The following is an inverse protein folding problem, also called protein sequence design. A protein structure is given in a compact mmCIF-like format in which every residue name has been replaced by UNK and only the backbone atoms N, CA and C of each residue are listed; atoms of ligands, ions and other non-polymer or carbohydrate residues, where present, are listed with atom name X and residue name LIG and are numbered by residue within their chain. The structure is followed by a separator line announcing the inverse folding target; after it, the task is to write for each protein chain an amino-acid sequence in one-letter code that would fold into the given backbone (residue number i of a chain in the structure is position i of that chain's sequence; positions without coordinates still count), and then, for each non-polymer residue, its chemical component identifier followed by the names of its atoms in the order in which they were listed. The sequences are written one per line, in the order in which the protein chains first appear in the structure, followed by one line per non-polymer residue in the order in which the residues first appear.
data_IF_125932241708
#
_entry.id   IF_125932241708
#
_cell.length_a   1.000
_cell.length_b   1.000
_cell.length_c   1.000
_cell.angle_alpha   90.00
_cell.angle_beta   90.00
_cell.angle_gamma   90.00
#
_symmetry.space_group_name_H-M   'P 1'
#
loop_
_entity.id
_entity.type
_entity.pdbx_description
1 polymer ?
#
# COMPACT_ATOMS: atom_id res chain seq x y z
N UNK A 1 10.01 -12.93 9.06
CA UNK A 1 8.78 -12.33 8.59
C UNK A 1 8.58 -12.25 7.24
N UNK A 2 7.25 -11.71 6.83
CA UNK A 2 7.27 -11.68 5.52
C UNK A 2 6.18 -10.37 5.54
N UNK A 3 5.70 -9.93 3.78
CA UNK A 3 4.82 -9.09 3.45
C UNK A 3 3.32 -10.42 3.24
N UNK A 4 2.59 -9.89 3.22
CA UNK A 4 0.68 -11.13 2.76
C UNK A 4 0.34 -9.81 2.20
N UNK A 5 -0.20 -10.38 0.71
CA UNK A 5 -1.22 -9.41 -0.32
C UNK A 5 -2.26 -9.71 0.08
N UNK A 6 -3.32 -9.68 0.60
CA UNK A 6 -4.26 -9.97 0.31
C UNK A 6 -5.58 -9.02 -0.02
N UNK A 7 -6.82 -8.81 -0.71
CA UNK A 7 -7.82 -8.13 -1.01
C UNK A 7 -7.59 -6.99 -0.33
N UNK A 8 -7.46 -6.09 -1.14
CA UNK A 8 -7.11 -4.81 -0.72
C UNK A 8 -6.57 -4.46 0.26
N UNK A 9 -5.49 -5.00 0.99
CA UNK A 9 -4.42 -4.77 1.87
C UNK A 9 -2.70 -5.39 1.34
N UNK A 10 -1.97 -4.34 2.37
CA UNK A 10 -0.88 -5.52 2.37
C UNK A 10 -0.38 -5.22 3.55
N UNK A 11 0.12 -6.29 4.54
CA UNK A 11 0.43 -6.68 5.53
C UNK A 11 2.08 -7.08 5.85
N UNK A 12 2.55 -6.46 6.80
CA UNK A 12 3.85 -7.02 7.27
C UNK A 12 3.95 -7.56 8.43
N UNK A 13 4.39 -8.99 8.64
CA UNK A 13 3.76 -9.68 10.01
C UNK A 13 4.67 -10.71 10.69
N UNK A 14 5.08 -10.97 11.48
CA UNK A 14 6.22 -11.45 12.22
C UNK A 14 5.71 -12.94 12.39
N UNK A 15 6.61 -13.66 12.62
CA UNK A 15 6.67 -15.57 12.63
C UNK A 15 5.08 -16.11 13.12
N UNK A 16 4.87 -15.38 14.17
CA UNK A 16 3.70 -15.75 15.24
C UNK A 16 2.49 -14.74 14.94
N UNK A 17 2.35 -14.15 13.41
CA UNK A 17 1.03 -13.61 12.76
C UNK A 17 1.19 -12.18 13.74
N UNK A 18 1.96 -11.18 14.34
CA UNK A 18 1.63 -10.59 14.59
C UNK A 18 1.91 -9.15 13.82
N UNK A 19 0.72 -8.33 13.06
CA UNK A 19 1.00 -7.19 12.27
C UNK A 19 1.94 -5.59 12.84
N UNK A 20 3.04 -5.47 11.89
CA UNK A 20 3.82 -4.99 12.49
C UNK A 20 3.75 -3.26 11.44
N UNK A 21 3.28 -3.78 9.95
CA UNK A 21 2.68 -2.37 8.89
C UNK A 21 1.49 -3.22 8.10
N UNK A 22 1.65 -2.00 7.54
CA UNK A 22 0.08 -2.29 6.71
C UNK A 22 -0.77 -1.16 6.20
N UNK A 23 -0.58 -1.32 4.86
CA UNK A 23 -1.60 -0.34 4.14
C UNK A 23 -2.84 -0.72 3.78
N UNK A 24 -3.49 -0.31 3.50
CA UNK A 24 -5.23 -0.29 2.76
C UNK A 24 -5.43 0.45 2.17
N UNK A 25 -6.28 -0.24 0.89
CA UNK A 25 -6.59 0.41 -0.09
C UNK A 25 -8.11 -0.56 -0.53
N UNK A 26 -9.29 0.39 0.18
CA UNK A 26 -10.73 -0.47 -0.25
C UNK A 26 -10.88 -0.25 -1.52
N UNK A 27 -11.94 -0.62 -1.90
CA UNK A 27 -12.77 -0.32 -3.04
C UNK A 27 -13.55 0.74 -2.45
N UNK A 28 -13.71 1.93 -3.84
CA UNK A 28 -14.81 2.64 -3.33
C UNK A 28 -15.29 3.05 -4.63
N UNK A 29 -15.40 3.01 -5.98
CA UNK A 29 -15.66 2.69 -6.81
C UNK A 29 -16.19 1.10 -7.60
N UNK A 30 -16.52 0.73 -8.27
CA UNK A 30 -16.17 -0.59 -9.24
C UNK A 30 -14.71 -0.40 -10.22
N UNK A 31 -13.36 -1.06 -10.30
CA UNK A 31 -12.04 -0.55 -10.72
C UNK A 31 -12.05 0.39 -10.44
N UNK A 32 -12.22 1.04 -8.93
CA UNK A 32 -11.30 1.78 -8.50
C UNK A 32 -11.24 1.95 -6.70
N UNK A 33 -9.90 2.24 -6.14
CA UNK A 33 -9.80 1.76 -4.73
C UNK A 33 -9.28 3.03 -4.23
N UNK A 34 -8.97 3.37 -3.02
CA UNK A 34 -8.63 4.32 -2.36
C UNK A 34 -7.24 3.63 -1.19
N UNK A 35 -6.28 4.32 -1.95
CA UNK A 35 -5.05 3.97 -0.66
C UNK A 35 -5.30 4.96 0.71
N UNK A 36 -5.69 4.81 1.43
CA UNK A 36 -6.20 5.66 2.56
C UNK A 36 -5.40 5.42 3.92
N UNK A 37 -4.89 4.66 4.18
CA UNK A 37 -3.93 4.35 5.38
C UNK A 37 -3.01 2.96 5.06
N UNK A 38 -2.05 3.87 6.13
CA UNK A 38 -0.37 3.58 5.94
C UNK A 38 -0.19 3.59 7.26
N UNK A 39 0.40 2.57 8.11
CA UNK A 39 1.19 1.94 9.38
C UNK A 39 2.21 1.60 9.70
N UNK A 40 3.13 1.92 10.30
CA UNK A 40 4.36 1.01 10.23
C UNK A 40 4.70 1.10 12.26
N UNK A 41 5.33 0.26 12.67
CA UNK A 41 5.67 0.21 14.10
C UNK A 41 6.64 0.71 13.98
N UNK A 42 6.75 1.52 15.00
CA UNK A 42 8.09 2.28 15.21
C UNK A 42 9.13 1.39 15.59
N UNK A 43 9.10 0.02 15.93
CA UNK A 43 10.67 -0.46 15.49
C UNK A 43 10.97 -0.78 14.08
N UNK A 44 10.46 -0.55 12.96
CA UNK A 44 10.44 -1.07 11.97
C UNK A 44 11.04 0.38 11.05
N UNK A 45 10.88 1.68 11.86
CA UNK A 45 11.12 3.03 11.18
C UNK A 45 12.66 3.30 10.81
N UNK A 46 12.98 3.60 9.07
CA UNK A 46 13.99 3.46 8.37
C UNK A 46 14.64 2.41 7.71
N UNK A 47 13.81 1.56 8.24
CA UNK A 47 13.98 0.01 7.09
C UNK A 47 12.98 -0.11 5.67
N UNK A 48 12.72 1.05 5.36
CA UNK A 48 11.81 1.22 4.06
C UNK A 48 10.95 0.33 4.04
N UNK A 49 10.15 -0.05 4.88
CA UNK A 49 8.60 -0.89 5.30
C UNK A 49 7.50 -0.36 4.82
N UNK A 50 7.59 0.95 5.09
CA UNK A 50 6.28 1.67 4.40
C UNK A 50 6.36 1.76 2.70
N UNK A 51 7.61 1.96 1.98
CA UNK A 51 7.72 2.00 0.67
C UNK A 51 7.61 0.56 0.01
N UNK A 52 7.90 -0.80 1.06
CA UNK A 52 7.96 -1.38 0.41
C UNK A 52 6.28 -2.12 0.39
N UNK A 53 5.55 -1.30 1.10
CA UNK A 53 4.21 -1.49 1.17
C UNK A 53 3.47 -1.16 0.36
N UNK A 54 3.50 0.11 -0.12
CA UNK A 54 3.29 0.62 -1.12
C UNK A 54 3.56 0.22 -2.56
N UNK A 55 4.71 -0.20 -2.84
CA UNK A 55 4.97 -0.87 -4.41
C UNK A 55 4.69 -1.95 -4.37
N UNK A 56 4.03 -2.89 -3.28
CA UNK A 56 3.44 -4.16 -3.46
C UNK A 56 1.80 -3.39 -3.54
N UNK A 57 1.09 -2.99 -2.83
CA UNK A 57 0.20 -2.26 -2.85
C UNK A 57 -0.09 -1.23 -4.36
N UNK A 58 0.76 -0.71 -4.77
CA UNK A 58 0.76 -0.53 -6.46
C UNK A 58 0.48 -1.75 -7.91
N UNK A 59 1.13 -2.69 -7.33
CA UNK A 59 1.68 -4.12 -7.84
C UNK A 59 0.23 -4.68 -8.20
N UNK A 60 -0.56 -4.61 -7.10
CA UNK A 60 -1.86 -5.56 -6.96
C UNK A 60 -2.71 -4.77 -7.55
N UNK A 61 -2.96 -3.26 -7.61
CA UNK A 61 -3.55 -2.95 -8.03
C UNK A 61 -3.45 -2.45 -9.64
N UNK A 62 -2.24 -2.82 -10.41
CA UNK A 62 -1.90 -2.52 -11.78
C UNK A 62 -2.60 -4.31 -11.70
N UNK A 63 -2.20 -5.40 -11.30
CA UNK A 63 -2.65 -6.43 -11.82
C UNK A 63 -4.30 -6.88 -11.58
N UNK A 64 -4.81 -6.14 -10.55
CA UNK A 64 -6.00 -6.58 -10.88
C UNK A 64 -6.67 -5.78 -11.77
N UNK A 65 -6.32 -4.68 -12.48
CA UNK A 65 -6.98 -3.84 -13.59
C UNK A 65 -7.84 -2.67 -12.81
N UNK A 66 -7.15 -2.10 -11.58
CA UNK A 66 -7.76 -1.25 -10.78
C UNK A 66 -7.25 0.05 -10.90
N UNK A 67 -7.95 1.35 -10.61
CA UNK A 67 -6.79 2.49 -10.62
C UNK A 67 -7.18 3.11 -9.02
N UNK A 68 -6.50 3.70 -8.37
CA UNK A 68 -6.31 4.41 -7.62
C UNK A 68 -6.71 5.83 -7.05
N UNK A 69 -7.46 6.14 -6.02
CA UNK A 69 -7.25 7.21 -5.29
C UNK A 69 -6.58 7.67 -4.84
N UNK A 70 -5.93 8.25 -3.90
CA UNK A 70 -4.88 8.44 -2.59
C UNK A 70 -5.71 9.63 -1.88
N UNK A 71 -6.01 9.01 -0.52
CA UNK A 71 -6.25 9.77 0.62
C UNK A 71 -5.30 9.66 1.89
N UNK A 72 -4.29 9.05 1.96
CA UNK A 72 -3.18 9.06 3.04
C UNK A 72 -2.04 9.98 2.48
N UNK A 73 -1.31 10.89 3.14
CA UNK A 73 -0.61 11.37 2.64
C UNK A 73 0.83 11.32 2.60
N UNK A 74 0.77 9.93 3.23
CA UNK A 74 2.54 9.30 3.08
C UNK A 74 1.99 8.84 1.47
N UNK A 75 1.22 8.06 1.30
CA UNK A 75 0.80 7.33 -0.12
C UNK A 75 1.08 8.87 -1.34
N UNK A 76 0.56 9.72 -0.87
CA UNK A 76 0.84 11.17 -1.84
C UNK A 76 1.87 11.45 -2.08
N UNK A 77 2.67 11.36 -0.74
CA UNK A 77 4.18 11.61 -0.99
C UNK A 77 4.68 10.29 -2.35
N UNK A 78 4.74 9.58 -1.60
CA UNK A 78 5.34 8.36 -2.15
C UNK A 78 4.94 8.33 -3.68
N UNK A 79 3.39 8.87 -4.25
CA UNK A 79 3.61 8.66 -6.18
C UNK A 79 4.04 10.22 -5.99
N UNK A 80 4.02 10.67 -5.72
CA UNK A 80 5.07 11.85 -6.26
C UNK A 80 6.73 11.89 -6.47
N UNK A 81 7.30 10.77 -6.08
CA UNK A 81 8.55 10.54 -5.91
C UNK A 81 8.77 8.58 -6.95
N UNK A 82 7.25 8.56 -7.12
CA UNK A 82 7.61 7.29 -8.66
C UNK A 82 6.51 8.00 -9.55
N UNK A 83 6.79 8.30 -10.47
CA UNK A 83 6.33 8.90 -11.48
C UNK A 83 5.91 8.24 -12.44
N UNK A 84 6.31 6.65 -12.73
CA UNK A 84 6.22 5.65 -13.54
C UNK A 84 4.57 4.45 -12.54
N UNK A 85 4.15 5.41 -11.84
CA UNK A 85 3.06 4.69 -11.65
C UNK A 85 1.96 5.46 -11.64
N UNK A 86 2.17 6.81 -12.04
CA UNK A 86 1.37 7.69 -11.71
C UNK A 86 -0.54 7.69 -12.36
N UNK A 87 0.02 6.59 -13.84
CA UNK A 87 -0.95 6.19 -14.25
C UNK A 87 -1.69 5.61 -13.96
N UNK A 88 -1.66 4.92 -12.60
CA UNK A 88 -2.81 4.54 -11.98
C UNK A 88 -3.68 5.15 -10.99
N UNK A 89 -3.28 6.80 -11.16
CA UNK A 89 -4.08 7.60 -10.17
C UNK A 89 -5.21 7.59 -10.98
N UNK A 90 -6.37 8.07 -9.87
CA UNK A 90 -7.82 8.68 -10.95
C UNK A 90 -7.89 10.00 -11.49
#
# INVERSE_FOLDING_TARGET
MEYIVKNHHVRYVTEQGQMLAEVTFPEVEPGVVDINHTFVDDSLRGQGVAGELLRRAVDAIAHNGERTRVSCSYATHWFEKHPEHQDLLV
#
